data_IF_294580099404
#
_entry.id   IF_294580099404
#
_cell.length_a   1.000
_cell.length_b   1.000
_cell.length_c   1.000
_cell.angle_alpha   90.00
_cell.angle_beta   90.00
_cell.angle_gamma   90.00
#
_symmetry.space_group_name_H-M   'P 1'
#
loop_
_entity.id
_entity.type
_entity.pdbx_description
1 polymer ?
#
# COMPACT_ATOMS: atom_id res chain seq x y z
N UNK A 1 -7.49 -69.90 13.57
CA UNK A 1 -7.65 -69.31 13.67
C UNK A 1 -7.47 -68.24 14.28
N UNK A 2 -7.08 -67.63 13.66
CA UNK A 2 -6.95 -66.63 14.21
C UNK A 2 -6.92 -65.86 13.84
N UNK A 3 -6.88 -65.04 13.41
CA UNK A 3 -6.73 -64.07 13.29
C UNK A 3 -6.33 -63.29 13.64
N UNK A 4 -6.37 -62.38 13.31
CA UNK A 4 -6.19 -61.48 13.49
C UNK A 4 -5.99 -60.40 13.38
N UNK A 5 -6.41 -60.15 12.91
CA UNK A 5 -6.23 -58.63 12.95
C UNK A 5 -5.65 -58.21 12.80
N UNK A 6 -5.80 -57.11 12.95
CA UNK A 6 -4.94 -56.57 12.82
C UNK A 6 -4.84 -55.26 12.25
N UNK A 7 -5.26 -54.99 12.30
CA UNK A 7 -5.74 -53.91 11.24
C UNK A 7 -5.85 -52.77 11.80
N UNK A 8 -5.53 -52.53 12.70
CA UNK A 8 -5.77 -51.41 12.88
C UNK A 8 -5.18 -50.63 13.33
N UNK A 9 -4.41 -50.22 12.32
CA UNK A 9 -3.30 -49.46 12.77
C UNK A 9 -3.28 -48.27 12.01
N UNK A 10 -3.45 -48.55 10.92
CA UNK A 10 -3.67 -47.55 10.08
C UNK A 10 -3.83 -46.02 10.41
N UNK A 11 -4.93 -46.25 11.54
CA UNK A 11 -5.27 -45.00 10.84
C UNK A 11 -4.72 -43.67 11.73
N UNK A 12 -3.95 -44.04 12.18
CA UNK A 12 -2.83 -42.84 12.92
C UNK A 12 -2.26 -41.60 12.02
N UNK A 13 -1.99 -42.24 10.98
CA UNK A 13 -1.47 -41.64 10.27
C UNK A 13 -2.02 -40.04 9.90
N UNK A 14 -3.01 -39.84 9.66
CA UNK A 14 -3.48 -39.07 8.74
C UNK A 14 -3.80 -37.66 9.73
N UNK A 15 -3.64 -37.94 10.98
CA UNK A 15 -3.43 -36.47 11.87
C UNK A 15 -2.86 -35.92 11.84
N UNK A 16 -1.93 -35.95 11.77
CA UNK A 16 -0.84 -34.91 11.12
C UNK A 16 -0.73 -34.24 10.94
N UNK A 17 -1.60 -34.01 9.77
CA UNK A 17 -1.30 -33.22 8.65
C UNK A 17 -2.18 -32.04 8.37
N UNK A 18 -3.17 -32.06 9.29
CA UNK A 18 -3.80 -30.91 9.39
C UNK A 18 -3.26 -29.81 10.41
N UNK A 19 -2.25 -30.37 11.40
CA UNK A 19 -1.72 -29.27 12.20
C UNK A 19 -0.05 -28.34 11.52
N UNK A 20 -0.35 -28.72 10.40
CA UNK A 20 0.77 -28.35 9.83
C UNK A 20 0.20 -27.21 9.19
N UNK A 21 -1.05 -26.93 8.29
CA UNK A 21 -1.55 -25.96 7.92
C UNK A 21 -1.79 -24.61 8.84
N UNK A 22 -1.99 -25.05 10.18
CA UNK A 22 -2.39 -23.81 10.78
C UNK A 22 -1.07 -22.92 10.47
N UNK A 23 -0.06 -23.63 11.14
CA UNK A 23 0.74 -22.01 11.19
C UNK A 23 1.48 -21.49 10.12
N UNK A 24 0.88 -21.64 8.88
CA UNK A 24 1.03 -21.30 7.58
C UNK A 24 0.24 -20.02 7.22
N UNK A 25 -0.91 -19.46 8.16
CA UNK A 25 -1.82 -19.19 8.34
C UNK A 25 -1.14 -18.02 8.83
N UNK A 26 -0.94 -17.55 9.95
CA UNK A 26 -0.84 -17.18 11.07
C UNK A 26 0.42 -16.11 10.81
N UNK A 27 0.83 -16.33 9.50
CA UNK A 27 2.67 -15.50 9.27
C UNK A 27 1.92 -14.00 8.47
N UNK A 28 2.76 -13.19 9.38
CA UNK A 28 2.49 -11.94 9.07
C UNK A 28 0.73 -11.41 8.10
N UNK A 29 0.64 -10.22 8.39
CA UNK A 29 -0.27 -9.99 8.01
C UNK A 29 0.12 -9.34 6.79
N UNK A 30 -0.45 -9.88 5.97
CA UNK A 30 0.01 -8.80 4.34
C UNK A 30 -1.00 -7.57 4.34
N UNK A 31 0.05 -6.44 4.21
CA UNK A 31 -0.25 -5.43 4.20
C UNK A 31 0.32 -4.92 2.45
N UNK A 32 0.03 -3.82 1.99
CA UNK A 32 -0.01 -3.24 0.76
C UNK A 32 1.73 -3.61 0.56
N UNK A 33 2.55 -2.77 1.76
CA UNK A 33 3.97 -3.14 1.38
C UNK A 33 4.88 -4.35 1.21
N UNK A 34 3.99 -5.59 1.89
CA UNK A 34 4.42 -6.69 2.02
C UNK A 34 3.97 -7.48 0.25
N UNK A 35 2.73 -7.30 0.20
CA UNK A 35 2.48 -7.91 -0.95
C UNK A 35 2.35 -7.30 -2.31
N UNK A 36 2.75 -6.01 -2.51
CA UNK A 36 2.94 -5.67 -3.24
C UNK A 36 2.95 -3.95 -2.60
N UNK A 37 3.16 -2.94 -3.79
CA UNK A 37 3.01 -1.61 -3.49
C UNK A 37 2.32 -0.68 -4.41
N UNK A 38 2.27 0.74 -3.79
CA UNK A 38 1.69 1.33 -4.41
C UNK A 38 3.10 2.39 -4.84
N UNK A 39 3.30 2.39 -6.32
CA UNK A 39 4.37 2.88 -6.97
C UNK A 39 3.86 4.60 -6.97
N UNK A 40 5.40 5.21 -6.80
CA UNK A 40 4.97 6.89 -6.85
C UNK A 40 5.99 6.90 -7.92
N UNK A 41 5.85 7.62 -9.18
CA UNK A 41 6.36 8.47 -9.86
C UNK A 41 5.63 10.40 -9.92
N UNK A 42 7.11 11.04 -10.40
CA UNK A 42 6.78 11.92 -10.46
C UNK A 42 7.23 12.66 -11.89
N UNK A 43 6.33 13.42 -12.28
CA UNK A 43 7.00 14.25 -13.66
C UNK A 43 6.88 15.71 -13.42
N UNK A 44 7.12 16.34 -14.41
CA UNK A 44 7.06 18.04 -13.96
C UNK A 44 5.69 18.68 -13.83
N UNK A 45 4.80 18.01 -14.66
CA UNK A 45 3.35 18.26 -14.00
C UNK A 45 2.30 17.80 -13.50
N UNK A 46 2.93 16.38 -12.55
CA UNK A 46 1.64 15.44 -11.94
C UNK A 46 2.75 14.53 -10.90
N UNK A 47 1.64 13.95 -10.25
CA UNK A 47 2.47 12.90 -9.41
C UNK A 47 1.33 11.74 -10.07
N UNK A 48 2.09 10.46 -10.38
CA UNK A 48 1.43 9.40 -11.04
C UNK A 48 2.02 8.26 -9.76
N UNK A 49 0.54 7.62 -9.77
CA UNK A 49 0.25 6.61 -8.55
C UNK A 49 -0.08 5.53 -9.37
N UNK A 50 0.40 4.06 -9.01
CA UNK A 50 0.03 2.74 -9.42
C UNK A 50 -0.21 1.97 -8.56
N UNK A 51 -1.27 1.30 -7.76
CA UNK A 51 -1.44 0.04 -7.14
C UNK A 51 -0.96 -0.53 -7.34
N UNK A 52 -0.04 -1.27 -7.39
CA UNK A 52 0.64 -2.32 -7.48
C UNK A 52 0.63 -3.57 -6.43
N UNK A 53 -0.02 -3.23 -5.62
CA UNK A 53 -0.67 -4.07 -4.70
C UNK A 53 -2.04 -5.26 -4.62
N UNK A 54 -1.61 -6.55 -4.05
CA UNK A 54 -2.50 -7.20 -4.82
C UNK A 54 -4.33 -7.17 -4.22
N UNK A 55 -4.18 -5.78 -3.59
CA UNK A 55 -6.02 -5.91 -3.42
C UNK A 55 -5.76 -3.91 -3.83
N UNK A 56 -7.22 -3.71 -3.57
CA UNK A 56 -7.71 -2.70 -3.46
C UNK A 56 -7.35 -1.39 -2.64
N UNK A 57 -7.01 -0.25 -2.92
CA UNK A 57 -6.50 0.96 -1.77
C UNK A 57 -7.63 1.46 -1.60
N UNK A 58 -7.52 2.05 -0.20
CA UNK A 58 -8.62 2.97 0.41
C UNK A 58 -7.88 4.50 1.05
N UNK A 59 -9.07 5.13 0.91
CA UNK A 59 -8.68 6.56 1.62
C UNK A 59 -7.27 7.04 1.53
N UNK A 60 -6.63 7.01 -0.38
CA UNK A 60 -5.14 7.20 -0.23
C UNK A 60 -4.73 8.53 0.06
N UNK A 61 -4.18 9.12 0.84
CA UNK A 61 -3.84 10.42 0.97
C UNK A 61 -2.62 10.50 0.24
N UNK A 62 -2.18 11.59 -0.81
CA UNK A 62 -1.31 12.01 -1.18
C UNK A 62 -0.38 13.18 -0.10
N UNK A 63 0.71 13.99 0.08
CA UNK A 63 1.38 14.68 0.67
C UNK A 63 2.56 14.87 0.20
N UNK A 64 2.19 16.25 -0.20
CA UNK A 64 3.61 17.02 -0.77
C UNK A 64 4.36 17.93 0.30
N UNK A 65 5.59 17.38 0.74
CA UNK A 65 6.03 18.30 1.80
C UNK A 65 6.67 19.54 1.01
N UNK A 66 6.09 20.99 1.25
CA UNK A 66 6.60 22.00 0.46
C UNK A 66 7.82 22.85 1.28
N UNK A 67 8.13 22.20 2.33
CA UNK A 67 8.97 22.83 3.39
C UNK A 67 8.48 23.80 4.15
N UNK A 68 9.15 24.87 3.91
CA UNK A 68 8.60 26.48 4.54
C UNK A 68 7.67 26.60 4.17
N UNK A 69 6.38 26.22 2.60
CA UNK A 69 5.28 26.29 2.20
C UNK A 69 4.72 25.53 2.44
N UNK A 70 4.35 24.66 3.68
CA UNK A 70 3.70 24.01 4.25
C UNK A 70 3.76 22.86 3.94
N UNK A 71 2.04 21.97 3.78
CA UNK A 71 2.20 20.36 3.27
C UNK A 71 0.69 20.73 2.33
N UNK A 72 0.74 20.02 0.92
CA UNK A 72 -0.09 20.11 0.73
C UNK A 72 -0.91 18.49 0.11
N UNK A 73 -2.17 18.30 -0.10
CA UNK A 73 -2.30 17.10 -0.19
C UNK A 73 -3.56 17.08 -0.64
N UNK A 74 -3.81 15.59 -1.59
CA UNK A 74 -5.06 15.34 -1.67
C UNK A 74 -5.68 13.86 -1.55
N UNK A 75 -6.81 13.91 -1.97
CA UNK A 75 -7.09 12.35 -1.36
C UNK A 75 -7.68 11.80 -2.62
N UNK A 76 -7.34 10.64 -2.70
CA UNK A 76 -7.85 9.37 -4.02
C UNK A 76 -9.01 8.52 -3.28
N UNK A 77 -9.99 8.59 -2.82
CA UNK A 77 -11.11 7.73 -2.20
C UNK A 77 -10.67 5.90 -2.25
N UNK A 78 -10.71 5.74 -3.77
CA UNK A 78 -10.12 4.10 -3.94
C UNK A 78 -9.62 4.30 -5.33
N UNK A 79 -8.55 2.77 -4.79
CA UNK A 79 -7.78 2.62 -6.37
C UNK A 79 -8.19 1.11 -6.73
N UNK A 80 -8.54 0.58 -7.74
CA UNK A 80 -8.41 -0.88 -7.66
C UNK A 80 -7.06 -1.28 -7.96
N UNK A 81 -7.08 -2.70 -8.27
CA UNK A 81 -6.10 -3.32 -8.54
C UNK A 81 -5.12 -2.67 -9.47
N UNK A 82 -4.04 -2.52 -10.11
CA UNK A 82 -3.28 -2.47 -11.27
C UNK A 82 -4.12 -0.82 -11.78
N UNK A 83 -4.64 -0.38 -11.00
CA UNK A 83 -4.92 1.19 -11.59
C UNK A 83 -3.79 1.79 -11.08
N UNK A 84 -4.03 2.77 -12.01
CA UNK A 84 -2.87 4.03 -12.22
C UNK A 84 -3.82 5.07 -12.37
N UNK A 85 -3.03 6.16 -11.74
CA UNK A 85 -4.05 7.46 -11.50
C UNK A 85 -3.05 8.64 -11.73
N UNK A 86 -2.81 9.61 -12.60
CA UNK A 86 -2.39 10.50 -12.62
C UNK A 86 -2.81 11.99 -11.74
N UNK A 87 -2.25 12.44 -11.05
CA UNK A 87 -2.65 13.47 -9.83
C UNK A 87 -1.80 14.91 -10.41
N UNK A 88 -2.72 16.13 -11.10
CA UNK A 88 -1.93 17.21 -10.88
C UNK A 88 -1.72 17.58 -10.61
N UNK A 89 -0.53 19.12 -10.30
CA UNK A 89 -0.16 19.54 -8.58
C UNK A 89 -1.09 20.14 -8.76
N UNK A 90 -1.93 21.00 -9.28
CA UNK A 90 -3.07 22.22 -9.32
C UNK A 90 -4.03 21.29 -8.56
N UNK A 91 -4.48 19.73 -8.18
CA UNK A 91 -5.09 18.59 -7.16
C UNK A 91 -4.81 19.04 -5.73
N UNK A 92 -3.72 19.20 -5.29
CA UNK A 92 -3.37 19.68 -4.39
C UNK A 92 -3.58 21.06 -3.60
N UNK A 93 -3.89 20.93 -2.20
CA UNK A 93 -4.20 22.18 -1.29
C UNK A 93 -3.40 22.19 -0.08
N UNK A 94 -3.34 23.14 0.23
CA UNK A 94 -2.81 23.14 1.92
C UNK A 94 -4.64 23.42 2.58
N UNK A 95 -4.05 23.29 4.35
CA UNK A 95 -4.91 23.71 4.90
C UNK A 95 -5.99 24.77 4.97
N UNK A 96 -5.65 25.42 4.41
CA UNK A 96 -6.12 27.07 4.29
C UNK A 96 -6.41 26.96 2.85
N UNK A 97 -6.31 26.22 2.02
CA UNK A 97 -6.72 26.02 1.01
C UNK A 97 -6.13 26.45 -0.32
N UNK A 98 -4.69 27.03 -0.42
CA UNK A 98 -3.90 27.20 -1.25
C UNK A 98 -3.35 26.23 -2.21
N UNK A 99 -3.54 26.70 -3.40
CA UNK A 99 -3.08 25.53 -4.23
C UNK A 99 -1.57 25.31 -4.46
N UNK A 100 -1.24 24.22 -4.80
CA UNK A 100 0.38 24.01 -4.90
C UNK A 100 0.84 24.17 -6.03
N UNK A 101 1.48 24.99 -6.13
CA UNK A 101 1.97 25.67 -7.67
C UNK A 101 3.74 25.57 -7.36
N UNK A 102 4.69 24.66 -8.05
CA UNK A 102 5.25 24.52 -8.47
C UNK A 102 6.44 25.88 -8.37
N UNK A 103 6.20 26.43 -9.44
CA UNK A 103 6.91 27.66 -9.89
C UNK A 103 6.77 28.38 -8.78
N UNK A 104 6.06 28.88 -7.98
CA UNK A 104 6.26 29.81 -6.94
C UNK A 104 6.52 29.83 -6.07
N UNK A 105 7.23 28.14 -5.52
CA UNK A 105 7.99 27.78 -4.19
C UNK A 105 9.01 28.11 -3.73
N UNK A 106 9.37 28.88 -2.71
CA UNK A 106 10.95 29.22 -2.07
C UNK A 106 11.64 28.10 -2.46
N UNK A 107 11.10 26.93 -2.54
CA UNK A 107 12.34 25.76 -2.72
C UNK A 107 11.67 24.71 -3.37
N UNK A 108 12.37 23.59 -3.99
CA UNK A 108 11.33 22.74 -4.27
C UNK A 108 11.14 21.38 -3.45
N UNK A 109 10.11 20.87 -3.06
CA UNK A 109 9.48 20.02 -2.24
C UNK A 109 10.38 19.42 -1.79
N UNK A 110 10.32 18.29 -0.81
CA UNK A 110 11.22 17.79 0.00
C UNK A 110 11.03 16.05 -0.18
N UNK A 111 9.80 16.07 -0.09
CA UNK A 111 9.20 14.56 -0.14
C UNK A 111 7.88 14.15 -0.44
N UNK A 112 7.32 13.07 -0.83
CA UNK A 112 6.13 12.83 -1.61
C UNK A 112 5.66 11.71 -0.52
N UNK A 113 4.47 12.03 0.62
CA UNK A 113 4.31 10.54 2.03
C UNK A 113 3.14 10.30 0.91
N UNK A 114 2.29 9.32 0.46
CA UNK A 114 0.98 8.57 0.59
C UNK A 114 0.81 7.40 1.80
N UNK A 115 -0.05 7.81 2.65
CA UNK A 115 -0.89 6.72 3.13
C UNK A 115 -2.18 6.55 2.48
N UNK A 116 -2.45 4.78 3.06
CA UNK A 116 -3.88 4.64 2.54
C UNK A 116 -4.19 2.86 3.20
N UNK A 117 -5.31 2.79 2.94
CA UNK A 117 -5.48 1.34 3.82
C UNK A 117 -6.21 0.52 2.69
N UNK A 118 -6.02 -0.44 3.53
CA UNK A 118 -6.57 -1.77 2.39
C UNK A 118 -7.61 -2.13 2.83
N UNK A 119 -7.83 -3.52 2.14
CA UNK A 119 -9.41 -4.01 2.37
C UNK A 119 -9.62 -4.17 4.21
N UNK A 120 -8.56 -5.07 4.26
CA UNK A 120 -8.82 -5.42 5.63
C UNK A 120 -8.49 -4.72 6.57
N UNK A 121 -8.36 -3.22 6.20
CA UNK A 121 -8.37 -2.03 7.13
C UNK A 121 -6.58 -1.83 8.19
N UNK A 122 -5.63 -2.64 6.71
CA UNK A 122 -4.53 -2.53 7.10
C UNK A 122 -3.68 -0.78 6.77
N UNK A 123 -2.85 -0.51 7.41
CA UNK A 123 -2.50 0.69 7.42
C UNK A 123 -1.01 0.41 6.34
N UNK A 124 -1.20 1.91 5.53
CA UNK A 124 -0.23 1.84 4.60
C UNK A 124 0.94 2.95 4.19
N UNK A 125 1.91 3.54 4.66
CA UNK A 125 2.54 4.68 4.44
C UNK A 125 3.93 3.73 3.97
N UNK A 126 4.49 5.07 2.71
CA UNK A 126 5.27 5.29 1.56
C UNK A 126 5.94 6.70 1.89
N UNK A 127 7.18 6.84 1.45
CA UNK A 127 7.59 8.25 1.71
C UNK A 127 8.66 7.78 0.65
N UNK A 128 8.71 8.72 -0.20
CA UNK A 128 9.66 9.19 -1.83
C UNK A 128 10.24 10.27 -1.54
N UNK A 129 11.77 10.99 -1.27
CA UNK A 129 12.53 11.94 -1.49
C UNK A 129 12.01 12.53 -2.86
N UNK A 130 11.62 13.59 -2.99
CA UNK A 130 11.46 14.63 -4.09
C UNK A 130 12.41 14.21 -5.16
N UNK A 131 13.42 14.51 -5.09
CA UNK A 131 14.43 14.13 -6.02
C UNK A 131 14.51 12.77 -6.71
N UNK A 132 13.76 11.74 -6.27
CA UNK A 132 13.56 10.45 -6.74
C UNK A 132 12.68 10.14 -7.33
N UNK A 133 11.67 11.03 -7.25
CA UNK A 133 10.73 10.09 -7.61
C UNK A 133 10.59 10.51 -9.17
N UNK A 134 11.27 11.50 -9.77
CA UNK A 134 11.26 10.94 -11.51
C UNK A 134 11.71 9.74 -12.01
#
# INVERSE_FOLDING_TARGET
MTLRTPGAFAAAAGMLLAALLLTACSSGTPDLATKGDININRTDVAIVIENRAGRQALNIRVTVDGGDAGLFFTVVPTMEQAERRTIRYAAFRSDDGSLLDLATLPAPPKQITLTAKDTLNNDYEKMVRWDRGR
#
